data_IF_195812287306
#
_entry.id   IF_195812287306
#
_cell.length_a   1.000
_cell.length_b   1.000
_cell.length_c   1.000
_cell.angle_alpha   90.00
_cell.angle_beta   90.00
_cell.angle_gamma   90.00
#
_symmetry.space_group_name_H-M   'P 1'
#
loop_
_entity.id
_entity.type
_entity.pdbx_description
1 polymer ?
#
# COMPACT_ATOMS: atom_id res chain seq x y z
N UNK A 1 -2.60 36.45 -43.94
CA UNK A 1 -1.94 37.31 -44.92
C UNK A 1 -3.02 37.26 -45.86
N UNK A 2 -3.60 38.42 -45.97
CA UNK A 2 -5.04 38.28 -46.68
C UNK A 2 -4.18 39.26 -48.11
N UNK A 3 -3.50 38.66 -48.92
CA UNK A 3 -3.35 39.50 -50.33
C UNK A 3 -4.39 39.65 -51.04
N UNK A 4 -4.66 40.90 -50.86
CA UNK A 4 -5.41 41.56 -51.92
C UNK A 4 -4.55 41.56 -53.52
N UNK A 5 -4.92 40.56 -53.99
CA UNK A 5 -4.61 40.97 -55.89
C UNK A 5 -5.66 41.79 -56.22
N UNK A 6 -5.15 43.17 -56.43
CA UNK A 6 -6.02 44.00 -57.28
C UNK A 6 -5.39 43.60 -59.01
N UNK A 7 -6.06 43.26 -59.55
CA UNK A 7 -6.11 42.25 -61.26
C UNK A 7 -5.80 43.96 -61.70
N UNK A 8 -4.56 44.06 -61.70
CA UNK A 8 -3.90 44.97 -62.64
C UNK A 8 -3.22 44.38 -63.54
N UNK A 9 -3.94 44.46 -64.89
CA UNK A 9 -3.42 43.48 -66.58
C UNK A 9 -2.69 42.22 -65.77
N UNK A 10 -3.29 41.18 -65.80
CA UNK A 10 -3.31 39.55 -65.97
C UNK A 10 -2.49 39.57 -67.66
N UNK A 11 -1.43 39.32 -67.59
CA UNK A 11 -1.05 38.79 -69.17
C UNK A 11 -1.76 37.82 -69.49
N UNK A 12 -1.96 37.63 -70.84
CA UNK A 12 -2.51 36.63 -71.45
C UNK A 12 -1.98 35.43 -71.20
N UNK A 13 -1.11 34.75 -71.40
CA UNK A 13 0.25 34.07 -71.26
C UNK A 13 -0.52 33.09 -69.89
N UNK A 14 -0.91 33.82 -68.40
CA UNK A 14 -1.07 33.57 -67.29
C UNK A 14 -2.37 33.03 -67.26
N UNK A 15 -3.43 33.02 -67.68
CA UNK A 15 -4.50 33.12 -67.94
C UNK A 15 -5.10 31.86 -68.69
N UNK A 16 -4.13 31.46 -69.55
CA UNK A 16 -4.29 29.92 -70.32
C UNK A 16 -3.75 28.94 -68.95
N UNK A 17 -2.51 29.34 -69.05
CA UNK A 17 -1.87 28.11 -67.89
C UNK A 17 -2.72 28.04 -66.68
N UNK A 18 -3.57 29.01 -66.24
CA UNK A 18 -4.58 28.87 -65.13
C UNK A 18 -5.52 27.96 -65.45
N UNK A 19 -6.25 28.17 -66.72
CA UNK A 19 -6.98 27.21 -66.95
C UNK A 19 -7.08 26.43 -66.67
N UNK A 20 -5.57 25.54 -67.80
CA UNK A 20 -5.10 24.24 -67.81
C UNK A 20 -4.97 23.64 -66.29
N UNK A 21 -4.23 24.21 -65.62
CA UNK A 21 -4.01 23.72 -64.34
C UNK A 21 -5.50 23.49 -63.26
N UNK A 22 -6.84 24.45 -63.53
CA UNK A 22 -7.71 23.46 -62.97
C UNK A 22 -8.30 22.76 -64.18
N UNK A 23 -8.50 22.82 -64.95
CA UNK A 23 -9.14 21.47 -65.75
C UNK A 23 -8.16 20.10 -65.41
N UNK A 24 -7.00 20.19 -65.40
CA UNK A 24 -6.33 19.23 -64.98
C UNK A 24 -6.47 18.51 -63.25
N UNK A 25 -6.55 19.59 -62.19
CA UNK A 25 -7.44 19.14 -61.33
C UNK A 25 -8.80 18.73 -61.07
N UNK A 26 -9.94 19.50 -61.99
CA UNK A 26 -10.82 18.64 -61.93
C UNK A 26 -11.05 17.49 -62.66
N UNK A 27 -9.97 16.98 -63.69
CA UNK A 27 -10.04 16.08 -63.99
C UNK A 27 -9.51 14.74 -63.39
N UNK A 28 -8.53 15.02 -62.32
CA UNK A 28 -7.79 14.57 -61.28
C UNK A 28 -9.26 14.26 -60.39
N UNK A 29 -9.73 15.03 -59.62
CA UNK A 29 -10.91 14.80 -58.53
C UNK A 29 -11.97 14.27 -59.40
N UNK A 30 -12.37 14.15 -60.46
CA UNK A 30 -13.14 13.39 -61.12
C UNK A 30 -12.69 11.81 -60.85
N UNK A 31 -11.22 11.42 -61.35
CA UNK A 31 -10.91 9.81 -61.19
C UNK A 31 -11.17 10.07 -59.80
N UNK A 32 -10.58 10.46 -58.96
CA UNK A 32 -10.63 10.11 -57.44
C UNK A 32 -12.37 9.63 -56.91
N UNK A 33 -12.75 11.07 -57.18
CA UNK A 33 -14.31 10.42 -56.88
C UNK A 33 -14.97 9.09 -57.63
N UNK A 34 -14.64 8.82 -58.80
CA UNK A 34 -14.84 7.84 -59.31
C UNK A 34 -14.14 6.28 -59.01
N UNK A 35 -13.02 6.56 -57.82
CA UNK A 35 -12.90 5.63 -57.25
C UNK A 35 -13.26 5.00 -55.41
N UNK A 36 -14.33 6.45 -55.23
CA UNK A 36 -14.61 6.25 -53.92
C UNK A 36 -15.07 5.15 -53.12
N UNK A 37 -16.37 4.56 -54.37
CA UNK A 37 -16.74 3.33 -53.24
C UNK A 37 -16.35 2.25 -53.36
N UNK A 38 -15.04 1.69 -54.10
CA UNK A 38 -14.42 0.92 -54.24
C UNK A 38 -12.90 0.80 -53.39
N UNK A 39 -12.63 2.11 -52.99
CA UNK A 39 -11.58 1.98 -51.73
C UNK A 39 -11.89 3.01 -50.40
N UNK A 40 -12.07 1.91 -49.26
CA UNK A 40 -11.97 2.37 -48.49
C UNK A 40 -10.62 3.85 -47.38
N UNK A 41 -9.80 3.15 -48.34
CA UNK A 41 -8.24 3.87 -47.45
C UNK A 41 -8.51 5.40 -48.02
N UNK A 42 -9.18 5.76 -49.53
CA UNK A 42 -9.01 6.89 -50.00
C UNK A 42 -9.88 8.00 -48.94
N UNK A 43 -11.17 6.87 -48.92
CA UNK A 43 -12.70 7.64 -48.00
C UNK A 43 -11.76 8.20 -46.29
N UNK A 44 -11.60 7.59 -46.02
CA UNK A 44 -10.49 7.41 -44.54
C UNK A 44 -9.45 8.43 -44.53
N UNK A 45 -8.78 8.28 -45.07
CA UNK A 45 -7.39 9.38 -45.35
C UNK A 45 -8.14 10.83 -46.14
N UNK A 46 -9.17 11.13 -46.83
CA UNK A 46 -9.79 12.32 -47.38
C UNK A 46 -11.11 12.64 -45.77
N UNK A 47 -11.81 11.90 -45.31
CA UNK A 47 -12.39 12.19 -44.40
C UNK A 47 -11.57 12.94 -42.73
N UNK A 48 -10.25 11.74 -43.11
CA UNK A 48 -9.83 11.73 -41.70
C UNK A 48 -8.90 13.50 -41.94
N UNK A 49 -8.30 13.67 -42.94
CA UNK A 49 -7.62 15.23 -43.37
C UNK A 49 -8.99 16.25 -43.18
N UNK A 50 -9.49 16.12 -43.17
CA UNK A 50 -10.88 17.20 -42.81
C UNK A 50 -11.37 17.23 -41.36
N UNK A 51 -11.04 16.15 -40.57
CA UNK A 51 -11.33 16.35 -39.18
C UNK A 51 -9.87 16.81 -38.42
N UNK A 52 -8.64 16.70 -38.81
CA UNK A 52 -7.42 17.48 -38.23
C UNK A 52 -7.67 18.75 -38.79
N UNK A 53 -7.38 19.71 -37.67
CA UNK A 53 -7.53 21.17 -37.41
C UNK A 53 -6.76 21.62 -38.33
N UNK A 54 -5.78 21.10 -39.26
CA UNK A 54 -4.62 21.33 -39.82
C UNK A 54 -5.38 22.24 -41.01
N UNK A 55 -6.52 21.53 -41.62
CA UNK A 55 -7.40 21.94 -42.12
C UNK A 55 -9.04 23.02 -42.52
N UNK A 56 -8.72 23.43 -41.43
CA UNK A 56 -10.10 24.08 -40.54
C UNK A 56 -10.12 25.95 -41.64
N UNK A 57 -9.13 25.98 -41.16
CA UNK A 57 -8.88 27.55 -42.01
C UNK A 57 -9.43 27.41 -43.67
N UNK A 58 -8.51 26.65 -44.36
CA UNK A 58 -9.00 26.09 -45.73
C UNK A 58 -10.30 25.81 -46.02
N UNK A 59 -10.69 25.31 -45.11
CA UNK A 59 -12.28 24.90 -45.36
C UNK A 59 -12.79 26.16 -45.12
N UNK A 60 -12.86 27.30 -44.25
CA UNK A 60 -13.53 28.31 -43.68
C UNK A 60 -13.32 29.22 -45.03
N UNK A 61 -12.23 29.71 -45.23
CA UNK A 61 -11.81 30.38 -46.72
C UNK A 61 -12.35 29.85 -47.89
N UNK A 62 -12.42 28.61 -48.44
CA UNK A 62 -13.02 27.38 -49.24
C UNK A 62 -14.26 28.19 -49.39
N UNK A 63 -15.34 27.94 -47.92
CA UNK A 63 -16.84 28.09 -47.64
C UNK A 63 -17.10 29.60 -48.02
N UNK A 64 -16.11 30.55 -47.54
CA UNK A 64 -16.42 32.03 -48.09
C UNK A 64 -16.00 32.24 -49.23
N UNK A 65 -15.19 31.39 -50.10
CA UNK A 65 -15.08 32.12 -51.44
C UNK A 65 -16.08 31.94 -52.76
N UNK A 66 -17.41 32.44 -52.08
CA UNK A 66 -18.95 32.22 -52.87
C UNK A 66 -18.93 33.58 -53.17
N UNK A 67 -18.24 34.67 -52.84
CA UNK A 67 -18.04 35.86 -53.44
C UNK A 67 -17.94 36.01 -55.46
N UNK A 68 -18.90 35.54 -55.52
CA UNK A 68 -19.12 36.47 -57.00
C UNK A 68 -17.91 37.48 -57.67
N UNK A 69 -17.03 37.89 -57.50
CA UNK A 69 -16.41 39.20 -57.82
C UNK A 69 -17.01 39.58 -59.28
N UNK A 70 -17.45 40.63 -59.40
CA UNK A 70 -17.87 40.76 -60.65
C UNK A 70 -16.93 41.14 -61.56
N UNK A 71 -16.78 39.91 -62.52
CA UNK A 71 -15.76 40.08 -63.56
C UNK A 71 -16.28 41.54 -64.39
N UNK A 72 -15.18 42.52 -63.75
CA UNK A 72 -15.83 43.37 -64.47
C UNK A 72 -15.50 43.88 -66.38
N UNK A 73 -14.69 42.99 -66.72
CA UNK A 73 -13.95 42.91 -67.91
C UNK A 73 -14.27 42.88 -69.45
N UNK A 74 -14.52 43.63 -70.26
CA UNK A 74 -14.77 43.20 -71.33
C UNK A 74 -13.54 41.73 -71.95
N UNK A 75 -14.20 40.99 -72.61
CA UNK A 75 -12.84 39.85 -72.98
C UNK A 75 -12.83 40.87 -74.69
N UNK A 76 -12.10 41.59 -74.91
CA UNK A 76 -10.72 41.95 -75.55
C UNK A 76 -9.74 41.18 -75.78
N UNK A 77 -9.75 40.46 -77.10
CA UNK A 77 -8.56 39.36 -77.06
C UNK A 77 -7.62 38.21 -75.98
N UNK A 78 -8.55 37.85 -75.28
CA UNK A 78 -8.35 37.09 -74.41
C UNK A 78 -7.91 35.30 -74.79
N UNK A 79 -6.82 35.01 -74.55
CA UNK A 79 -6.29 33.51 -74.33
C UNK A 79 -7.71 32.69 -74.32
N UNK A 80 -7.37 33.05 -72.93
CA UNK A 80 -8.53 32.03 -72.08
C UNK A 80 -9.43 32.95 -71.25
N UNK A 81 -10.72 32.64 -71.48
CA UNK A 81 -11.92 34.16 -70.96
C UNK A 81 -12.03 34.03 -69.64
N UNK A 82 -11.69 35.00 -68.44
CA UNK A 82 -12.42 35.41 -67.54
C UNK A 82 -13.59 34.40 -67.14
N UNK A 83 -14.62 34.55 -68.22
CA UNK A 83 -15.97 33.65 -67.85
C UNK A 83 -15.79 32.37 -67.55
N UNK A 84 -14.68 31.96 -68.63
CA UNK A 84 -14.13 30.57 -68.78
C UNK A 84 -13.49 30.05 -67.44
N UNK A 85 -12.70 30.76 -67.14
CA UNK A 85 -12.01 30.41 -65.68
C UNK A 85 -12.77 30.39 -64.18
N UNK A 86 -13.65 31.67 -64.38
CA UNK A 86 -14.61 31.83 -63.58
C UNK A 86 -15.43 30.06 -63.21
N UNK A 87 -15.73 29.85 -64.64
CA UNK A 87 -16.60 28.33 -64.41
C UNK A 87 -16.11 27.11 -64.34
N UNK A 88 -14.63 27.25 -64.49
CA UNK A 88 -13.34 25.95 -64.48
C UNK A 88 -13.24 26.36 -62.94
N UNK A 89 -13.20 27.39 -62.13
CA UNK A 89 -13.08 27.43 -60.93
C UNK A 89 -14.18 26.88 -60.15
N UNK A 90 -15.70 27.37 -60.67
CA UNK A 90 -16.89 27.16 -59.98
C UNK A 90 -17.11 25.44 -60.23
N UNK A 91 -16.79 25.11 -61.32
CA UNK A 91 -16.61 23.54 -61.21
C UNK A 91 -15.81 23.06 -60.40
N UNK A 92 -14.62 23.19 -60.71
CA UNK A 92 -13.38 22.46 -59.42
C UNK A 92 -14.07 22.82 -58.00
N UNK A 93 -14.86 23.90 -57.67
CA UNK A 93 -15.32 23.36 -56.10
C UNK A 93 -16.44 22.81 -56.11
N UNK A 94 -17.42 22.66 -57.02
CA UNK A 94 -18.46 21.95 -57.05
C UNK A 94 -17.69 20.36 -57.41
N UNK A 95 -16.56 20.01 -57.46
CA UNK A 95 -16.24 18.68 -57.95
C UNK A 95 -15.77 18.47 -56.28
N UNK A 96 -15.16 19.48 -55.97
CA UNK A 96 -14.51 19.19 -53.90
C UNK A 96 -15.45 18.94 -53.14
N UNK A 97 -16.91 19.74 -53.16
CA UNK A 97 -17.87 19.49 -52.34
C UNK A 97 -19.01 18.09 -52.77
N UNK A 98 -18.37 17.65 -53.78
CA UNK A 98 -19.11 16.34 -54.38
C UNK A 98 -18.06 15.42 -53.82
N UNK A 99 -16.92 15.57 -53.86
CA UNK A 99 -15.71 14.36 -53.05
C UNK A 99 -16.08 14.23 -52.18
N UNK A 100 -15.99 15.37 -50.82
CA UNK A 100 -16.60 15.28 -49.77
C UNK A 100 -17.57 14.61 -49.55
N UNK A 101 -19.08 14.76 -49.94
CA UNK A 101 -20.09 14.63 -49.56
C UNK A 101 -19.90 13.08 -49.74
N UNK A 102 -19.74 12.95 -51.09
CA UNK A 102 -19.74 11.80 -51.29
C UNK A 102 -18.70 10.43 -50.29
N UNK A 103 -17.71 11.25 -50.36
CA UNK A 103 -16.50 10.09 -49.64
C UNK A 103 -17.24 10.22 -47.88
N UNK A 104 -18.09 10.66 -47.61
CA UNK A 104 -19.06 10.72 -46.47
C UNK A 104 -20.22 9.93 -46.16
N UNK A 105 -20.97 10.15 -47.46
CA UNK A 105 -22.16 9.18 -48.02
C UNK A 105 -21.66 7.32 -48.30
N UNK A 106 -20.13 7.43 -48.24
CA UNK A 106 -20.00 5.88 -48.63
C UNK A 106 -18.62 5.71 -48.00
N UNK A 107 -19.11 6.50 -46.48
CA UNK A 107 -18.56 5.96 -45.24
C UNK A 107 -19.19 5.45 -44.18
N UNK A 108 -20.44 5.73 -43.97
CA UNK A 108 -21.46 4.99 -43.11
C UNK A 108 -21.71 3.77 -43.02
N UNK A 109 -21.24 2.46 -44.03
CA UNK A 109 -20.85 1.41 -43.84
C UNK A 109 -20.00 1.00 -42.92
N UNK A 110 -18.76 1.65 -42.78
CA UNK A 110 -17.50 0.69 -42.43
C UNK A 110 -16.36 1.58 -41.64
N UNK A 111 -16.72 2.80 -41.11
CA UNK A 111 -15.44 3.47 -40.48
C UNK A 111 -16.34 4.46 -39.59
N UNK A 112 -15.40 4.27 -38.75
CA UNK A 112 -15.48 5.16 -37.29
C UNK A 112 -15.23 6.66 -37.58
N UNK A 113 -15.21 7.40 -38.89
CA UNK A 113 -14.80 9.06 -39.25
C UNK A 113 -15.91 9.16 -39.91
N UNK A 114 -16.71 9.78 -39.33
CA UNK A 114 -17.77 10.87 -39.80
C UNK A 114 -17.62 12.77 -40.10
N UNK A 115 -18.25 12.85 -40.86
CA UNK A 115 -18.57 14.22 -41.46
C UNK A 115 -19.15 15.11 -40.30
N UNK A 116 -18.72 16.04 -39.90
CA UNK A 116 -19.63 16.68 -38.99
C UNK A 116 -20.47 17.67 -39.80
N UNK A 117 -21.97 17.12 -39.32
CA UNK A 117 -23.17 17.50 -39.89
C UNK A 117 -22.96 19.45 -40.45
N UNK A 118 -22.94 19.80 -39.51
CA UNK A 118 -22.64 21.15 -39.55
C UNK A 118 -22.20 21.76 -40.94
N UNK A 119 -20.69 20.98 -41.13
CA UNK A 119 -20.09 21.07 -42.14
C UNK A 119 -20.57 20.71 -43.21
N UNK A 120 -21.93 19.23 -43.27
CA UNK A 120 -21.75 18.47 -44.59
C UNK A 120 -23.41 19.22 -44.75
N UNK A 121 -23.95 19.69 -43.90
CA UNK A 121 -25.02 21.14 -44.26
C UNK A 121 -24.20 22.01 -45.13
N UNK A 122 -23.22 22.88 -44.18
CA UNK A 122 -23.11 23.87 -45.61
C UNK A 122 -22.27 23.87 -46.87
N UNK A 123 -21.52 22.33 -46.97
CA UNK A 123 -20.94 22.04 -48.58
C UNK A 123 -22.23 21.76 -48.90
N UNK A 124 -23.61 21.01 -48.49
CA UNK A 124 -24.79 20.97 -49.69
C UNK A 124 -25.61 22.61 -49.80
N UNK A 125 -25.48 23.60 -49.07
CA UNK A 125 -25.64 24.77 -49.31
C UNK A 125 -24.59 25.39 -50.55
N UNK A 126 -23.58 25.16 -50.39
CA UNK A 126 -22.76 25.83 -51.01
C UNK A 126 -22.97 25.42 -52.85
N UNK A 127 -23.09 23.86 -52.69
CA UNK A 127 -22.94 22.70 -53.96
C UNK A 127 -24.54 23.57 -54.63
N UNK A 128 -25.46 23.41 -53.77
CA UNK A 128 -26.83 24.48 -54.28
C UNK A 128 -26.27 25.32 -54.92
N UNK A 129 -25.71 26.32 -54.17
CA UNK A 129 -25.72 27.79 -54.79
C UNK A 129 -24.53 28.22 -55.99
N UNK A 130 -23.54 26.85 -55.85
CA UNK A 130 -22.64 26.62 -57.11
C UNK A 130 -23.69 26.06 -58.52
N UNK A 131 -24.17 25.07 -58.42
CA UNK A 131 -25.21 24.58 -59.60
C UNK A 131 -26.20 25.99 -60.16
N UNK A 132 -25.90 26.95 -59.49
CA UNK A 132 -26.58 27.88 -61.00
C UNK A 132 -25.98 28.43 -61.67
N UNK A 133 -26.48 28.59 -62.71
CA UNK A 133 -25.25 28.28 -63.85
C UNK A 133 -24.86 29.67 -64.51
N UNK A 134 -23.44 29.88 -64.79
CA UNK A 134 -22.53 30.48 -64.84
C UNK A 134 -23.14 31.59 -66.05
N UNK A 135 -23.58 33.27 -65.41
CA UNK A 135 -23.71 34.07 -66.87
C UNK A 135 -22.51 33.56 -67.63
N UNK A 136 -23.31 33.17 -69.16
CA UNK A 136 -22.42 33.00 -70.06
C UNK A 136 -21.53 34.47 -70.66
N UNK A 137 -20.38 33.95 -70.70
CA UNK A 137 -19.48 35.37 -71.57
C UNK A 137 -20.37 35.80 -73.04
N UNK A 138 -20.72 37.34 -73.51
CA UNK A 138 -21.40 37.90 -73.77
C UNK A 138 -21.04 37.84 -75.23
N UNK A 139 -19.37 37.39 -75.21
CA UNK A 139 -18.65 37.96 -76.34
C UNK A 139 -18.55 36.01 -77.31
N UNK A 140 -18.78 35.26 -76.40
CA UNK A 140 -18.71 34.10 -77.10
C UNK A 140 -19.34 33.41 -78.13
N UNK A 141 -20.68 34.36 -78.09
CA UNK A 141 -21.88 33.71 -79.28
C UNK A 141 -21.79 34.14 -81.10
N UNK A 142 -20.69 34.43 -81.23
CA UNK A 142 -20.14 35.12 -82.44
C UNK A 142 -18.97 34.91 -83.27
N UNK A 143 -18.58 33.71 -82.89
CA UNK A 143 -17.11 33.23 -83.88
C UNK A 143 -17.74 31.73 -83.85
N UNK A 144 -18.94 30.91 -84.72
CA UNK A 144 -18.97 29.92 -85.53
C UNK A 144 -19.82 30.04 -86.93
N UNK A 145 -19.23 31.16 -87.77
CA UNK A 145 -19.78 31.08 -89.04
C UNK A 145 -18.12 30.90 -90.49
N UNK A 146 -18.87 29.83 -90.64
CA UNK A 146 -18.12 29.54 -92.03
C UNK A 146 -17.74 30.36 -92.74
N UNK A 147 -16.39 30.07 -93.29
CA UNK A 147 -15.87 31.03 -94.48
C UNK A 147 -15.21 30.16 -95.32
N UNK A 148 -15.86 30.10 -96.30
CA UNK A 148 -15.42 29.41 -97.92
C UNK A 148 -15.19 30.59 -98.92
N UNK A 149 -13.90 30.62 -99.14
CA UNK A 149 -13.13 31.01 -100.45
C UNK A 149 -14.25 31.73 -101.67
N UNK A 150 -13.73 33.17 -101.64
CA UNK A 150 -13.67 33.83 -103.07
C UNK A 150 -12.41 33.77 -103.98
N UNK A 151 -12.58 33.63 -105.73
CA UNK A 151 -11.56 33.62 -106.01
C UNK A 151 -11.80 34.66 -107.53
N UNK A 152 -10.68 35.56 -107.83
CA UNK A 152 -10.38 36.26 -108.18
C UNK A 152 -10.55 36.73 -110.05
N UNK A 153 -11.41 37.86 -110.38
CA UNK A 153 -11.79 37.58 -111.87
C UNK A 153 -11.15 39.06 -112.64
N UNK A 154 -10.66 38.34 -113.89
CA UNK A 154 -9.46 39.16 -114.85
C UNK A 154 -10.18 40.00 -115.55
N UNK A 155 -9.55 41.30 -116.17
CA UNK A 155 -10.21 42.21 -116.77
C UNK A 155 -9.12 42.27 -118.18
N UNK A 156 -9.85 42.71 -119.35
CA UNK A 156 -9.84 42.75 -120.66
C UNK A 156 -9.46 44.25 -121.44
N UNK A 157 -8.74 44.62 -122.64
CA UNK A 157 -8.19 45.64 -122.55
C UNK A 157 -8.43 45.83 -124.57
N UNK A 158 -8.43 47.08 -124.95
CA UNK A 158 -8.78 46.97 -125.84
C UNK A 158 -7.94 48.64 -127.01
N UNK A 159 -7.51 48.63 -127.91
CA UNK A 159 -6.23 49.67 -128.01
C UNK A 159 -6.42 50.55 -129.11
N UNK A 160 -6.13 51.57 -129.14
CA UNK A 160 -5.87 53.15 -129.75
C UNK A 160 -5.43 53.04 -131.34
N UNK A 161 -5.55 54.17 -132.28
CA UNK A 161 -6.55 55.33 -132.43
C UNK A 161 -6.23 55.22 -134.24
N UNK A 162 -6.56 56.44 -134.56
CA UNK A 162 -6.16 57.29 -135.66
C UNK A 162 -6.97 58.66 -136.13
N UNK A 163 -5.09 59.14 -136.42
CA UNK A 163 -5.62 61.02 -137.30
C UNK A 163 -4.46 61.11 -137.87
N UNK A 164 -4.46 61.62 -138.91
CA UNK A 164 -4.23 62.00 -139.86
C UNK A 164 -3.80 63.77 -140.23
N UNK A 165 -2.82 64.49 -140.62
CA UNK A 165 -2.44 65.27 -140.56
C UNK A 165 -1.87 66.11 -141.84
N UNK A 166 -2.28 67.36 -142.22
CA UNK A 166 -2.16 67.91 -143.27
C UNK A 166 -0.70 69.28 -143.78
N UNK A 167 -0.14 69.16 -145.06
CA UNK A 167 0.94 69.94 -144.98
C UNK A 167 1.40 71.16 -145.85
N UNK A 168 1.21 72.56 -144.60
CA UNK A 168 1.26 73.75 -145.59
C UNK A 168 2.29 74.67 -144.53
N UNK A 169 3.13 74.33 -143.44
CA UNK A 169 3.76 74.94 -142.69
C UNK A 169 4.90 74.06 -142.61
N UNK A 170 6.02 73.95 -143.43
CA UNK A 170 7.61 73.44 -143.39
C UNK A 170 8.62 73.65 -142.11
N UNK A 171 8.55 75.47 -142.43
CA UNK A 171 9.36 76.06 -141.42
C UNK A 171 9.27 75.79 -139.45
N UNK A 172 7.90 75.97 -139.58
CA UNK A 172 7.26 76.24 -138.21
C UNK A 172 7.00 73.98 -138.02
N UNK A 173 6.86 73.40 -139.25
CA UNK A 173 7.32 71.65 -139.07
C UNK A 173 8.61 71.61 -138.81
N UNK A 174 9.48 72.30 -138.87
CA UNK A 174 10.98 72.31 -138.71
C UNK A 174 11.54 72.99 -137.39
N UNK A 175 10.96 73.90 -137.05
CA UNK A 175 11.19 74.49 -135.61
C UNK A 175 10.52 73.00 -134.49
N UNK A 176 9.06 73.09 -135.06
CA UNK A 176 8.44 72.19 -134.18
C UNK A 176 9.30 70.64 -133.89
N UNK A 177 10.24 70.41 -135.49
CA UNK A 177 10.48 69.08 -135.19
C UNK A 177 11.54 69.05 -134.21
N UNK A 178 12.43 69.79 -134.73
CA UNK A 178 13.92 70.01 -133.56
C UNK A 178 13.22 70.61 -132.63
N UNK A 179 12.11 70.96 -132.03
CA UNK A 179 11.61 71.21 -130.17
C UNK A 179 11.10 70.03 -130.04
N UNK A 180 10.07 69.18 -131.22
CA UNK A 180 10.06 67.77 -131.19
C UNK A 180 11.06 67.10 -130.69
N UNK A 181 11.87 66.79 -131.04
CA UNK A 181 13.62 66.18 -130.97
C UNK A 181 13.81 66.55 -129.29
N UNK A 182 14.34 67.58 -129.20
CA UNK A 182 14.87 67.97 -127.86
C UNK A 182 14.10 67.56 -126.81
N UNK A 183 12.43 67.67 -126.94
CA UNK A 183 11.74 67.07 -126.28
C UNK A 183 11.28 66.04 -126.39
N UNK A 184 11.69 65.02 -126.90
CA UNK A 184 11.61 63.33 -127.10
C UNK A 184 12.97 63.15 -126.74
N UNK A 185 14.26 63.77 -127.11
CA UNK A 185 15.41 62.98 -125.87
C UNK A 185 15.23 63.75 -124.34
N UNK A 186 14.86 64.44 -124.28
CA UNK A 186 14.40 65.05 -122.63
C UNK A 186 13.19 64.15 -122.02
N UNK A 187 12.38 63.59 -122.49
CA UNK A 187 11.34 63.06 -122.58
C UNK A 187 12.00 61.25 -122.33
N UNK A 188 12.85 61.11 -123.16
CA UNK A 188 13.36 59.81 -122.81
C UNK A 188 14.31 59.68 -121.99
N UNK A 189 15.38 60.69 -121.33
CA UNK A 189 16.00 61.14 -120.40
C UNK A 189 14.79 61.08 -118.88
N UNK A 190 13.65 61.93 -119.09
CA UNK A 190 13.15 61.61 -118.10
C UNK A 190 12.16 60.40 -117.52
N UNK A 191 12.18 59.67 -118.89
CA UNK A 191 11.14 58.30 -118.94
C UNK A 191 12.34 57.37 -118.42
N UNK A 192 13.43 57.51 -118.79
CA UNK A 192 14.70 56.37 -118.17
C UNK A 192 14.89 56.30 -116.74
N UNK A 193 15.13 57.88 -116.11
CA UNK A 193 14.95 58.04 -114.91
C UNK A 193 14.02 57.69 -114.10
N UNK A 194 12.58 58.11 -114.73
CA UNK A 194 11.60 57.34 -113.94
C UNK A 194 11.54 55.83 -114.15
N UNK A 195 11.58 54.82 -114.75
CA UNK A 195 12.08 53.60 -114.74
C UNK A 195 13.22 53.19 -113.85
N UNK A 196 14.55 54.04 -113.85
CA UNK A 196 15.53 53.69 -112.33
C UNK A 196 15.08 54.25 -111.42
N UNK A 197 14.24 55.26 -111.08
CA UNK A 197 13.83 55.34 -109.98
C UNK A 197 12.48 54.09 -109.41
N UNK A 198 11.58 53.75 -111.09
CA UNK A 198 10.57 53.06 -110.10
C UNK A 198 10.92 51.56 -109.97
N UNK A 199 12.27 51.21 -110.60
CA UNK A 199 13.00 49.79 -109.95
C UNK A 199 13.92 49.84 -108.45
N UNK A 200 14.16 50.85 -108.37
CA UNK A 200 14.92 51.36 -106.84
C UNK A 200 14.18 51.04 -105.86
N UNK A 201 12.72 51.70 -106.22
CA UNK A 201 11.64 51.56 -105.16
C UNK A 201 10.84 50.10 -105.09
N UNK A 202 10.84 49.75 -105.86
CA UNK A 202 10.51 48.17 -106.14
C UNK A 202 11.18 47.26 -105.32
N UNK A 203 12.81 48.06 -105.53
CA UNK A 203 14.24 46.92 -105.16
C UNK A 203 14.01 47.27 -103.41
N UNK A 204 13.47 48.71 -103.04
CA UNK A 204 13.24 49.24 -101.68
C UNK A 204 11.95 48.13 -100.84
N UNK A 205 11.14 47.79 -102.03
CA UNK A 205 9.87 47.30 -101.11
C UNK A 205 9.82 45.95 -101.16
N UNK A 206 10.72 45.66 -102.55
CA UNK A 206 10.59 43.71 -102.65
C UNK A 206 11.84 43.05 -101.97
N UNK A 207 13.05 43.86 -102.01
CA UNK A 207 14.68 43.17 -101.25
C UNK A 207 14.40 43.88 -99.85
N UNK A 208 14.79 45.04 -99.64
CA UNK A 208 15.34 45.90 -98.63
C UNK A 208 14.68 45.35 -97.68
N UNK A 209 12.99 45.95 -97.79
CA UNK A 209 11.82 46.29 -96.81
C UNK A 209 11.95 44.65 -96.14
N UNK A 210 11.61 43.44 -96.48
CA UNK A 210 12.06 41.93 -96.39
C UNK A 210 13.04 41.58 -95.59
N UNK A 211 14.68 42.55 -96.23
CA UNK A 211 15.56 42.24 -94.96
C UNK A 211 15.77 42.28 -94.43
N UNK A 212 14.88 44.25 -93.88
CA UNK A 212 15.26 44.90 -92.78
C UNK A 212 14.19 44.00 -91.72
N UNK A 213 13.10 43.49 -92.18
CA UNK A 213 12.38 42.63 -91.44
C UNK A 213 12.81 41.43 -90.75
N UNK A 214 13.38 40.75 -91.46
CA UNK A 214 14.25 39.51 -91.33
C UNK A 214 15.24 40.31 -90.41
N UNK A 215 15.77 40.79 -90.84
CA UNK A 215 16.47 41.44 -89.06
C UNK A 215 16.37 41.69 -88.10
N UNK A 216 15.39 42.42 -87.76
CA UNK A 216 14.56 42.52 -86.96
C UNK A 216 14.20 41.37 -85.95
N UNK A 217 13.52 40.31 -87.13
CA UNK A 217 13.51 39.26 -86.37
C UNK A 217 14.09 38.00 -86.12
N UNK A 218 15.57 38.12 -86.86
CA UNK A 218 16.69 37.81 -85.82
C UNK A 218 16.90 38.22 -84.62
N UNK A 219 17.36 39.68 -84.55
CA UNK A 219 17.51 40.77 -83.39
C UNK A 219 16.60 40.12 -82.25
N UNK A 220 15.36 39.76 -82.59
CA UNK A 220 14.20 39.58 -81.37
C UNK A 220 14.53 38.31 -81.32
N UNK A 221 14.85 37.45 -82.11
CA UNK A 221 15.05 35.40 -81.82
C UNK A 221 16.25 35.90 -80.90
N UNK A 222 16.76 36.29 -81.39
CA UNK A 222 18.27 36.23 -80.33
C UNK A 222 18.29 37.15 -78.91
N UNK A 223 17.23 37.95 -78.66
CA UNK A 223 17.25 38.31 -77.56
C UNK A 223 16.53 37.85 -76.26
N UNK A 224 15.13 36.71 -77.46
CA UNK A 224 14.18 35.76 -76.84
C UNK A 224 15.34 34.70 -75.98
N UNK A 225 16.29 34.21 -77.22
CA UNK A 225 17.32 33.28 -76.74
C UNK A 225 17.99 33.41 -75.66
N UNK A 226 18.60 34.47 -75.32
CA UNK A 226 19.75 35.31 -74.58
C UNK A 226 18.63 35.34 -72.82
N UNK A 227 17.70 35.69 -73.04
CA UNK A 227 16.46 35.32 -72.24
C UNK A 227 15.82 34.27 -71.49
N UNK A 228 15.63 33.53 -72.66
CA UNK A 228 15.54 32.15 -72.24
C UNK A 228 16.45 30.92 -71.22
N UNK A 229 18.06 31.41 -72.21
CA UNK A 229 19.17 31.13 -71.82
C UNK A 229 19.50 31.90 -70.22
N UNK A 230 19.30 32.80 -69.90
CA UNK A 230 19.29 32.94 -68.55
C UNK A 230 18.49 32.45 -67.68
N UNK A 231 16.81 32.02 -67.87
CA UNK A 231 16.26 31.98 -67.46
C UNK A 231 16.17 30.45 -66.69
N UNK A 232 17.09 29.66 -68.00
CA UNK A 232 17.24 28.11 -67.77
C UNK A 232 18.55 28.08 -66.49
N UNK A 233 19.83 29.28 -66.90
CA UNK A 233 20.46 29.32 -65.39
C UNK A 233 20.24 29.31 -64.26
N UNK A 234 19.20 29.95 -63.98
CA UNK A 234 18.31 30.49 -62.79
C UNK A 234 17.54 28.96 -62.14
N UNK A 235 16.98 28.74 -63.14
CA UNK A 235 16.10 27.69 -63.02
C UNK A 235 17.61 26.22 -62.98
N UNK A 236 18.19 26.29 -63.05
CA UNK A 236 19.10 25.48 -62.34
C UNK A 236 20.18 25.24 -61.41
N UNK A 237 20.23 26.69 -61.35
CA UNK A 237 20.68 27.23 -60.00
C UNK A 237 19.36 26.94 -58.80
N UNK A 238 18.43 27.09 -59.20
CA UNK A 238 16.79 26.27 -57.70
C UNK A 238 17.22 25.26 -57.67
N UNK A 239 17.47 23.98 -59.04
CA UNK A 239 17.64 22.87 -59.06
C UNK A 239 18.48 22.49 -57.93
N UNK A 240 19.67 23.19 -58.00
CA UNK A 240 21.08 22.51 -57.34
C UNK A 240 20.51 22.92 -56.24
N UNK A 241 19.72 24.34 -55.98
CA UNK A 241 19.90 24.57 -54.37
C UNK A 241 18.70 23.48 -53.61
N UNK A 242 17.71 23.20 -54.31
CA UNK A 242 16.66 22.37 -53.73
C UNK A 242 17.13 20.83 -53.63
N UNK A 243 18.20 20.75 -54.78
CA UNK A 243 18.79 18.85 -54.09
C UNK A 243 19.61 19.03 -53.00
N UNK A 244 20.44 19.93 -52.68
CA UNK A 244 21.35 20.21 -51.18
C UNK A 244 20.37 20.54 -50.02
N UNK A 245 19.35 21.05 -50.47
CA UNK A 245 17.76 21.03 -48.97
C UNK A 245 17.49 20.07 -48.73
N UNK A 246 17.06 19.13 -50.08
CA UNK A 246 16.54 17.85 -49.85
C UNK A 246 17.80 16.47 -49.33
N UNK A 247 18.89 16.44 -49.57
CA UNK A 247 20.49 16.00 -49.32
C UNK A 247 20.18 16.19 -47.73
N UNK A 248 19.86 17.62 -47.19
CA UNK A 248 20.51 18.18 -45.86
C UNK A 248 18.95 17.67 -45.16
N UNK A 249 17.87 17.69 -45.51
CA UNK A 249 16.56 16.91 -44.97
C UNK A 249 16.88 15.41 -44.83
N UNK A 250 17.09 14.99 -45.64
CA UNK A 250 17.67 13.20 -45.74
C UNK A 250 18.89 12.94 -44.69
N UNK A 251 19.83 13.96 -44.33
CA UNK A 251 20.99 13.57 -43.25
C UNK A 251 19.83 13.67 -42.34
N UNK A 252 19.31 14.51 -41.60
CA UNK A 252 18.98 15.36 -40.70
C UNK A 252 17.43 13.74 -40.30
N UNK A 253 17.34 13.39 -41.49
CA UNK A 253 15.77 12.15 -41.40
C UNK A 253 16.80 11.07 -41.02
N UNK A 254 17.90 10.72 -41.24
CA UNK A 254 18.48 9.45 -40.61
C UNK A 254 19.25 9.89 -39.52
N UNK A 255 19.76 11.42 -38.97
CA UNK A 255 19.90 11.45 -37.97
C UNK A 255 19.19 11.20 -36.91
N UNK A 256 17.54 11.70 -36.93
CA UNK A 256 16.38 11.17 -35.94
C UNK A 256 16.32 9.82 -36.00
N UNK A 257 16.55 8.98 -37.15
CA UNK A 257 15.75 7.84 -37.26
C UNK A 257 17.13 6.87 -36.11
N UNK A 258 18.31 7.22 -36.33
CA UNK A 258 19.31 6.90 -35.52
C UNK A 258 18.71 7.06 -33.68
N UNK A 259 18.43 8.30 -33.51
CA UNK A 259 18.36 8.54 -32.13
C UNK A 259 16.51 7.51 -31.61
N UNK A 260 15.98 7.40 -32.26
CA UNK A 260 15.07 7.05 -32.42
C UNK A 260 15.02 5.34 -32.30
N UNK A 261 15.91 4.51 -32.59
CA UNK A 261 16.62 3.48 -32.83
C UNK A 261 17.09 3.27 -31.35
N UNK A 262 17.92 4.24 -31.17
CA UNK A 262 18.86 3.90 -30.03
C UNK A 262 17.68 4.49 -28.26
N UNK A 263 16.42 5.15 -28.58
CA UNK A 263 15.53 5.03 -27.65
C UNK A 263 15.04 4.20 -27.37
N UNK A 264 14.66 3.43 -28.25
CA UNK A 264 14.17 2.22 -28.16
C UNK A 264 14.75 0.98 -27.74
N UNK A 265 16.01 0.69 -28.33
CA UNK A 265 16.71 0.49 -27.68
C UNK A 265 16.96 0.33 -25.88
N UNK A 266 16.95 1.49 -25.27
CA UNK A 266 17.00 2.13 -23.76
C UNK A 266 15.83 1.47 -23.51
N UNK A 267 14.96 1.58 -23.94
CA UNK A 267 13.24 1.33 -23.77
C UNK A 267 13.08 -0.40 -23.66
N UNK A 268 13.81 -0.99 -24.39
CA UNK A 268 13.61 -2.64 -24.14
C UNK A 268 14.83 -2.90 -22.93
N UNK A 269 16.05 -2.37 -22.42
CA UNK A 269 16.83 -2.54 -21.76
C UNK A 269 16.10 -2.30 -20.32
N UNK A 270 15.25 -1.35 -20.01
CA UNK A 270 14.05 -0.77 -18.95
C UNK A 270 13.31 -2.21 -18.19
N UNK A 271 12.65 -2.76 -19.75
CA UNK A 271 11.65 -3.88 -20.00
C UNK A 271 12.23 -5.05 -19.29
N UNK A 272 13.34 -5.34 -19.91
CA UNK A 272 14.15 -6.86 -18.98
C UNK A 272 14.61 -6.27 -17.73
N UNK A 273 15.19 -4.90 -17.44
CA UNK A 273 15.62 -4.56 -16.14
C UNK A 273 14.46 -4.70 -15.03
N UNK A 274 12.90 -4.35 -15.53
CA UNK A 274 11.45 -4.33 -15.11
C UNK A 274 11.07 -5.49 -14.98
N UNK A 275 11.65 -6.60 -15.65
CA UNK A 275 11.82 -8.47 -15.67
C UNK A 275 12.27 -8.59 -14.49
N UNK A 276 13.48 -8.80 -14.66
CA UNK A 276 14.12 -9.12 -13.40
C UNK A 276 14.05 -8.71 -12.35
N UNK A 277 13.87 -7.43 -11.60
CA UNK A 277 13.11 -6.65 -10.38
C UNK A 277 11.38 -7.66 -10.02
N UNK A 278 10.66 -7.83 -10.79
CA UNK A 278 9.85 -7.94 -10.75
C UNK A 278 9.74 -9.56 -10.30
N UNK A 279 10.29 -10.29 -11.43
CA UNK A 279 10.54 -11.74 -11.05
C UNK A 279 11.59 -11.75 -9.36
N UNK A 280 12.30 -11.04 -9.00
CA UNK A 280 12.77 -11.01 -7.68
C UNK A 280 12.66 -10.70 -6.53
N UNK A 281 11.08 -9.56 -7.05
CA UNK A 281 10.18 -9.18 -5.62
C UNK A 281 9.41 -10.36 -5.23
N UNK A 282 8.55 -11.35 -6.68
CA UNK A 282 8.09 -12.60 -6.37
C UNK A 282 8.59 -13.32 -5.65
N UNK A 283 10.03 -13.90 -6.23
CA UNK A 283 11.12 -14.55 -5.19
C UNK A 283 10.73 -14.36 -3.68
N UNK A 284 11.00 -12.89 -3.48
CA UNK A 284 11.19 -12.33 -1.92
C UNK A 284 9.62 -12.74 -1.22
N UNK A 285 8.50 -12.42 -1.81
CA UNK A 285 7.43 -12.56 -1.23
C UNK A 285 7.10 -14.24 -1.01
N UNK A 286 7.85 -14.98 -2.07
CA UNK A 286 7.35 -16.12 -1.66
C UNK A 286 8.38 -16.65 -0.67
N UNK A 287 9.07 -16.08 -0.43
CA UNK A 287 10.35 -16.44 0.61
C UNK A 287 10.08 -15.65 1.86
N UNK A 288 9.39 -14.87 1.65
CA UNK A 288 8.57 -13.80 3.09
C UNK A 288 7.45 -14.79 3.97
N UNK A 289 6.87 -15.46 3.03
CA UNK A 289 5.27 -16.10 3.07
C UNK A 289 6.38 -17.66 3.65
N UNK A 290 7.03 -18.56 2.89
CA UNK A 290 7.16 -19.25 4.03
C UNK A 290 7.70 -18.87 4.91
N UNK A 291 8.59 -17.85 5.64
CA UNK A 291 8.79 -17.92 6.64
C UNK A 291 8.09 -17.82 7.68
N UNK A 292 7.25 -16.75 7.31
CA UNK A 292 5.99 -16.37 8.02
C UNK A 292 5.09 -17.73 8.48
N UNK A 293 5.01 -18.58 7.50
CA UNK A 293 4.48 -19.87 7.75
C UNK A 293 5.21 -21.37 8.52
N UNK A 294 6.56 -20.55 8.34
CA UNK A 294 7.44 -21.72 9.30
C UNK A 294 7.16 -21.23 11.04
N UNK A 295 7.18 -20.11 10.96
CA UNK A 295 7.13 -18.80 12.39
C UNK A 295 5.79 -19.06 12.93
N UNK A 296 4.85 -19.22 12.20
CA UNK A 296 3.05 -19.22 12.60
C UNK A 296 3.29 -20.74 13.29
N UNK A 297 3.74 -22.01 12.47
CA UNK A 297 3.80 -23.56 12.55
C UNK A 297 4.70 -23.90 13.69
N UNK A 298 5.94 -23.03 14.37
CA UNK A 298 7.01 -22.85 15.23
C UNK A 298 5.71 -22.11 16.54
N UNK A 299 5.31 -21.42 16.43
CA UNK A 299 4.18 -20.57 17.50
C UNK A 299 3.47 -21.54 18.17
N UNK A 300 2.20 -22.09 17.04
CA UNK A 300 1.40 -22.79 17.11
C UNK A 300 2.30 -24.45 17.82
N UNK A 301 3.55 -24.80 17.42
CA UNK A 301 4.08 -25.64 18.56
C UNK A 301 4.04 -25.32 19.78
N UNK A 302 4.76 -24.16 19.62
CA UNK A 302 5.22 -23.79 21.20
C UNK A 302 3.86 -23.77 22.06
N UNK A 303 2.73 -23.00 21.62
CA UNK A 303 1.58 -22.75 21.97
C UNK A 303 0.74 -24.09 22.73
N UNK A 304 0.85 -25.54 22.09
CA UNK A 304 0.58 -26.74 22.37
C UNK A 304 1.47 -27.33 23.26
N UNK A 305 2.71 -27.25 23.18
CA UNK A 305 3.68 -27.46 24.04
C UNK A 305 3.09 -27.17 25.24
N UNK A 306 2.98 -26.10 25.61
CA UNK A 306 2.88 -24.99 26.99
C UNK A 306 1.59 -25.16 27.38
N UNK A 307 0.40 -25.45 26.36
CA UNK A 307 -0.94 -26.07 26.66
C UNK A 307 -0.60 -27.82 28.01
N UNK A 308 0.12 -28.22 27.00
CA UNK A 308 0.25 -29.14 27.77
C UNK A 308 1.09 -29.53 28.88
N UNK A 309 1.93 -28.44 29.25
CA UNK A 309 2.95 -28.40 30.49
C UNK A 309 2.39 -28.06 31.45
N UNK A 310 1.36 -26.36 31.20
CA UNK A 310 0.05 -25.86 31.99
C UNK A 310 -0.01 -27.26 32.35
N UNK A 311 -1.31 -28.43 31.72
CA UNK A 311 -1.95 -29.26 31.82
C UNK A 311 -1.53 -30.30 32.69
N UNK A 312 -0.54 -30.57 32.51
CA UNK A 312 0.47 -31.49 33.75
C UNK A 312 0.82 -31.35 35.08
N UNK A 313 1.08 -29.79 34.66
CA UNK A 313 1.16 -29.04 36.14
C UNK A 313 0.40 -29.13 37.14
N UNK A 314 -1.18 -28.36 36.42
CA UNK A 314 -2.56 -28.46 37.02
C UNK A 314 -3.18 -30.14 37.43
N UNK A 315 -2.85 -31.18 36.63
CA UNK A 315 -3.08 -32.67 37.05
C UNK A 315 -1.88 -33.00 38.54
N UNK A 316 -0.78 -32.36 38.47
CA UNK A 316 0.19 -32.95 39.30
C UNK A 316 -0.45 -31.79 40.64
N UNK A 317 -0.58 -30.68 40.76
CA UNK A 317 -1.31 -30.00 41.70
C UNK A 317 -2.47 -30.33 42.58
N UNK A 318 -3.48 -30.43 41.27
CA UNK A 318 -4.70 -31.29 42.11
C UNK A 318 -4.23 -32.70 42.58
N UNK A 319 -3.32 -33.32 42.42
CA UNK A 319 -2.93 -35.00 42.97
C UNK A 319 -2.59 -34.43 44.00
N UNK A 320 -1.19 -33.69 43.91
CA UNK A 320 -0.89 -32.74 45.62
C UNK A 320 -1.95 -31.98 46.56
N UNK A 321 -2.81 -31.45 45.78
CA UNK A 321 -3.92 -30.99 47.09
C UNK A 321 -4.70 -32.17 47.30
N UNK A 322 -4.81 -33.54 46.76
CA UNK A 322 -5.84 -34.71 47.09
C UNK A 322 -5.03 -35.38 48.02
N UNK A 323 -3.73 -35.46 48.05
CA UNK A 323 -2.84 -35.92 48.99
C UNK A 323 -2.73 -35.40 50.58
N UNK A 324 -2.57 -34.23 50.19
CA UNK A 324 -2.41 -32.84 51.37
C UNK A 324 -3.97 -33.25 51.74
N UNK A 325 -5.28 -33.06 51.27
CA UNK A 325 -6.81 -33.28 51.82
C UNK A 325 -6.43 -34.58 52.68
N UNK A 326 -6.02 -35.77 52.20
CA UNK A 326 -5.78 -36.83 53.28
C UNK A 326 -5.13 -37.08 53.90
N UNK A 327 -4.34 -36.29 54.02
CA UNK A 327 -3.38 -35.75 55.27
C UNK A 327 -3.88 -35.21 56.10
N UNK A 328 -4.46 -33.85 55.84
CA UNK A 328 -5.43 -33.51 56.81
C UNK A 328 -6.43 -33.96 57.48
N UNK A 329 -7.39 -34.67 56.69
CA UNK A 329 -8.54 -35.75 57.35
C UNK A 329 -7.78 -36.75 58.19
N UNK A 330 -6.60 -36.88 58.27
CA UNK A 330 -6.12 -38.08 59.07
C UNK A 330 -6.06 -37.30 60.46
N UNK A 331 -5.34 -36.37 59.91
CA UNK A 331 -4.69 -35.61 61.22
C UNK A 331 -6.02 -35.08 62.09
N UNK A 332 -7.20 -34.43 61.54
CA UNK A 332 -9.02 -34.20 61.99
C UNK A 332 -9.05 -35.01 62.41
N UNK A 333 -8.93 -36.33 62.08
CA UNK A 333 -9.51 -37.67 63.08
C UNK A 333 -8.59 -37.92 64.02
N UNK A 334 -7.36 -37.70 63.94
CA UNK A 334 -6.80 -38.08 65.32
C UNK A 334 -6.22 -36.70 66.54
N UNK A 335 -6.79 -35.91 65.83
CA UNK A 335 -7.34 -34.70 66.66
C UNK A 335 -8.70 -35.03 67.59
N UNK A 336 -9.63 -35.55 66.95
CA UNK A 336 -11.37 -35.58 67.26
C UNK A 336 -10.91 -36.83 68.16
N UNK A 337 -10.14 -38.05 67.97
CA UNK A 337 -9.85 -39.10 68.85
C UNK A 337 -8.64 -38.59 70.34
N UNK A 338 -7.77 -37.98 69.72
CA UNK A 338 -7.20 -37.22 70.73
C UNK A 338 -8.10 -36.14 71.71
N UNK A 339 -8.61 -35.39 71.18
CA UNK A 339 -9.89 -35.06 71.84
C UNK A 339 -10.60 -35.81 73.01
N UNK A 340 -11.29 -36.71 72.33
CA UNK A 340 -12.02 -37.97 73.61
C UNK A 340 -11.44 -38.56 74.60
N UNK A 341 -10.14 -38.90 73.95
CA UNK A 341 -9.16 -39.44 75.23
C UNK A 341 -8.80 -38.56 76.58
N UNK A 342 -8.85 -36.74 75.79
CA UNK A 342 -8.41 -36.07 76.78
C UNK A 342 -9.53 -35.64 77.68
N UNK A 343 -10.39 -35.72 77.25
CA UNK A 343 -12.23 -35.95 77.97
C UNK A 343 -12.14 -36.94 78.80
N UNK A 344 -12.36 -37.99 78.41
CA UNK A 344 -12.44 -39.24 79.21
C UNK A 344 -11.27 -39.29 80.40
N UNK A 345 -10.08 -38.64 79.90
CA UNK A 345 -9.16 -38.58 81.41
C UNK A 345 -9.24 -37.88 82.50
N UNK A 346 -9.95 -36.29 81.79
CA UNK A 346 -10.91 -35.31 82.22
C UNK A 346 -11.79 -36.60 83.57
N UNK A 347 -12.57 -36.75 82.74
CA UNK A 347 -13.62 -37.53 83.30
C UNK A 347 -12.76 -38.49 85.18
N UNK A 348 -12.25 -39.38 84.36
CA UNK A 348 -11.51 -40.28 85.50
C UNK A 348 -10.51 -39.41 86.26
N UNK A 349 -10.09 -38.11 86.09
CA UNK A 349 -9.33 -36.86 87.31
C UNK A 349 -10.61 -36.42 88.28
N UNK A 350 -11.15 -36.16 87.73
CA UNK A 350 -12.81 -35.74 88.42
C UNK A 350 -12.92 -36.79 89.31
N UNK A 351 -13.39 -38.25 88.58
CA UNK A 351 -13.70 -39.06 89.76
C UNK A 351 -12.98 -39.72 90.59
N UNK A 352 -11.52 -39.32 90.63
CA UNK A 352 -10.13 -39.47 91.73
C UNK A 352 -10.12 -38.66 92.79
N UNK A 353 -10.69 -37.65 92.07
CA UNK A 353 -10.64 -36.48 93.08
C UNK A 353 -11.70 -36.37 94.18
N UNK A 354 -12.66 -36.67 93.63
CA UNK A 354 -14.09 -37.05 95.01
C UNK A 354 -13.70 -38.38 95.39
N UNK A 355 -13.02 -39.30 94.95
CA UNK A 355 -12.32 -40.24 95.56
C UNK A 355 -11.48 -40.26 96.84
N UNK A 356 -10.92 -39.33 96.59
CA UNK A 356 -9.43 -38.43 97.39
C UNK A 356 -10.47 -37.75 98.07
N UNK A 357 -11.50 -36.91 98.27
CA UNK A 357 -12.14 -36.16 99.16
C UNK A 357 -12.97 -36.81 100.20
N UNK A 358 -13.41 -38.14 99.27
CA UNK A 358 -14.16 -39.06 100.57
C UNK A 358 -13.30 -39.68 101.36
N UNK A 359 -11.64 -39.93 101.11
CA UNK A 359 -11.08 -40.64 101.78
C UNK A 359 -10.20 -39.91 103.07
N UNK A 360 -9.95 -38.17 101.99
CA UNK A 360 -9.50 -37.46 103.53
C UNK A 360 -10.63 -37.37 104.63
N UNK A 361 -11.98 -37.33 104.14
CA UNK A 361 -13.21 -37.17 105.21
C UNK A 361 -13.17 -38.54 105.92
N UNK A 362 -13.11 -39.63 105.19
CA UNK A 362 -12.56 -41.03 106.70
C UNK A 362 -11.23 -40.83 107.12
N UNK A 363 -10.05 -40.16 107.30
CA UNK A 363 -8.97 -39.93 107.67
C UNK A 363 -9.00 -39.22 108.67
N UNK A 364 -9.73 -37.24 108.45
CA UNK A 364 -10.34 -36.92 109.52
C UNK A 364 -10.98 -37.46 110.08
N UNK A 365 -12.05 -38.30 110.33
CA UNK A 365 -12.87 -39.15 111.54
C UNK A 365 -12.20 -39.94 111.92
N UNK A 366 -11.20 -40.76 111.54
CA UNK A 366 -10.00 -41.44 111.82
C UNK A 366 -9.30 -40.86 113.02
N UNK A 367 -8.74 -39.65 112.36
CA UNK A 367 -8.06 -38.62 113.25
C UNK A 367 -8.81 -38.24 114.57
N UNK A 368 -9.88 -37.73 114.49
CA UNK A 368 -10.70 -37.43 115.59
C UNK A 368 -10.96 -38.85 116.38
N UNK A 369 -11.18 -40.42 116.51
CA UNK A 369 -11.21 -41.40 116.90
C UNK A 369 -10.21 -41.61 117.51
N UNK A 370 -8.33 -41.50 116.76
CA UNK A 370 -7.37 -41.19 117.69
C UNK A 370 -7.16 -40.46 118.53
N UNK A 371 -7.76 -39.36 118.84
CA UNK A 371 -7.57 -38.30 119.42
C UNK A 371 -8.64 -38.21 121.00
N UNK A 372 -9.99 -38.83 120.52
CA UNK A 372 -10.53 -39.52 121.41
C UNK A 372 -10.27 -41.02 122.44
N UNK A 373 -9.17 -41.80 121.42
CA UNK A 373 -8.99 -43.08 122.21
C UNK A 373 -7.85 -42.31 123.09
N UNK A 374 -7.10 -41.33 122.54
CA UNK A 374 -6.01 -40.78 123.11
C UNK A 374 -6.40 -40.43 124.27
N UNK A 375 -7.12 -39.23 124.48
CA UNK A 375 -7.81 -39.06 125.62
C UNK A 375 -7.96 -39.89 126.81
N UNK A 376 -8.40 -41.39 126.22
CA UNK A 376 -9.06 -42.21 126.85
C UNK A 376 -7.99 -42.70 127.75
N UNK A 377 -7.17 -42.81 127.08
CA UNK A 377 -5.54 -43.54 127.25
C UNK A 377 -4.68 -42.44 128.62
N UNK A 378 -5.28 -41.23 128.20
CA UNK A 378 -4.47 -40.46 129.42
C UNK A 378 -5.25 -40.47 130.75
N UNK A 379 -6.09 -40.26 130.37
CA UNK A 379 -7.47 -40.88 131.44
C UNK A 379 -7.39 -41.90 132.13
N UNK A 380 -7.07 -42.75 131.68
CA UNK A 380 -6.67 -44.45 132.66
C UNK A 380 -5.16 -44.14 132.80
N UNK A 381 -3.96 -43.64 132.36
CA UNK A 381 -2.78 -43.50 132.81
C UNK A 381 -2.93 -42.72 134.19
N UNK A 382 -3.57 -41.68 134.22
CA UNK A 382 -3.79 -40.75 135.48
C UNK A 382 -4.63 -41.25 136.39
N UNK A 383 -5.48 -42.94 136.25
CA UNK A 383 -6.08 -43.19 137.23
C UNK A 383 -5.38 -44.59 137.90
N UNK A 384 -4.55 -45.07 136.76
CA UNK A 384 -2.89 -46.19 136.86
C UNK A 384 -2.18 -45.23 137.93
N UNK A 385 -1.88 -44.09 138.29
CA UNK A 385 -1.23 -43.34 138.57
C UNK A 385 -1.33 -42.81 139.96
N UNK A 386 -2.79 -43.12 140.11
CA UNK A 386 -3.04 -42.43 141.50
C UNK A 386 -3.10 -43.99 142.55
N UNK A 387 -4.09 -45.03 141.29
CA UNK A 387 -3.97 -46.44 142.26
C UNK A 387 -2.24 -46.81 142.63
N UNK A 388 -1.23 -46.01 141.85
CA UNK A 388 0.49 -46.88 141.95
C UNK A 388 0.70 -46.01 143.40
N UNK A 389 0.19 -44.38 143.61
CA UNK A 389 0.61 -43.67 144.60
C UNK A 389 -0.45 -44.60 145.72
N UNK A 390 -1.59 -44.97 145.58
CA UNK A 390 -1.97 -45.48 147.19
C UNK A 390 -1.69 -46.28 147.38
N UNK A 391 -1.08 -47.81 146.65
CA UNK A 391 -0.34 -49.03 146.69
C UNK A 391 0.98 -48.31 147.45
N UNK A 392 1.94 -47.22 147.46
CA UNK A 392 3.26 -46.86 148.11
C UNK A 392 2.62 -46.34 149.55
N UNK A 393 1.77 -46.01 149.38
CA UNK A 393 0.97 -45.14 150.61
C UNK A 393 0.78 -46.60 151.89
N UNK A 394 0.34 -47.20 150.84
CA UNK A 394 -0.38 -48.66 151.81
C UNK A 394 0.80 -49.54 152.17
N UNK A 395 1.66 -50.02 150.93
CA UNK A 395 2.82 -50.89 151.30
C UNK A 395 4.07 -49.99 152.60
N UNK A 396 4.12 -48.77 152.64
CA UNK A 396 4.21 -47.57 153.67
C UNK A 396 4.20 -48.21 155.30
N UNK A 397 2.45 -48.04 155.00
CA UNK A 397 1.89 -48.04 155.91
C UNK A 397 2.36 -49.63 157.16
N UNK A 398 2.04 -50.99 155.97
CA UNK A 398 2.71 -52.12 155.89
C UNK A 398 3.66 -52.38 156.35
N UNK A 399 4.92 -51.68 156.48
CA UNK A 399 6.34 -51.49 156.57
C UNK A 399 6.58 -51.01 157.68
N UNK A 400 5.73 -49.81 158.00
CA UNK A 400 5.78 -49.27 159.31
C UNK A 400 5.00 -50.71 160.42
N UNK A 401 3.92 -51.04 160.11
CA UNK A 401 3.95 -52.08 161.12
C UNK A 401 4.65 -53.50 161.47
N UNK A 402 5.68 -53.79 160.47
CA UNK A 402 6.40 -55.16 160.68
C UNK A 402 7.45 -54.28 161.46
N UNK A 403 7.89 -53.26 161.14
CA UNK A 403 9.06 -52.76 162.12
C UNK A 403 8.26 -52.69 163.67
N UNK A 404 7.34 -51.99 164.02
CA UNK A 404 6.54 -52.34 165.13
C UNK A 404 6.33 -53.61 165.65
N UNK A 405 5.43 -54.99 164.95
CA UNK A 405 5.93 -56.54 165.32
C UNK A 405 7.35 -56.95 165.45
N UNK A 406 8.82 -56.48 164.80
CA UNK A 406 9.66 -57.23 165.18
C UNK A 406 10.39 -56.37 166.39
N UNK A 407 9.95 -55.15 166.97
CA UNK A 407 10.32 -54.59 168.17
C UNK A 407 9.70 -55.23 169.47
N UNK A 408 8.19 -55.86 169.61
CA UNK A 408 7.61 -56.73 170.36
C UNK A 408 8.12 -58.34 170.42
N UNK A 409 8.46 -58.81 169.05
CA UNK A 409 9.25 -60.45 169.02
C UNK A 409 10.70 -60.42 169.52
N UNK A 410 11.42 -59.16 169.71
CA UNK A 410 12.64 -59.58 170.79
C UNK A 410 12.38 -58.83 172.00
N UNK A 411 11.22 -58.53 172.26
CA UNK A 411 10.75 -57.87 173.90
C UNK A 411 10.15 -59.29 174.58
N UNK A 412 9.71 -59.90 173.42
CA UNK A 412 9.71 -61.97 173.91
C UNK A 412 10.57 -62.32 174.06
N UNK A 413 11.33 -62.37 173.44
CA UNK A 413 12.50 -63.11 173.41
C UNK A 413 13.40 -62.28 174.52
N UNK A 414 14.03 -61.27 174.93
CA UNK A 414 14.11 -61.19 176.21
C UNK A 414 13.73 -61.80 177.96
N UNK A 415 12.20 -61.60 177.62
CA UNK A 415 11.47 -61.89 178.50
C UNK A 415 11.41 -63.94 178.27
N UNK A 416 11.61 -64.40 177.53
CA UNK A 416 11.66 -66.18 177.43
C UNK A 416 12.92 -66.60 178.06
N UNK A 417 14.35 -66.13 177.98
CA UNK A 417 15.87 -66.09 178.02
C UNK A 417 15.81 -65.87 179.58
N UNK A 418 15.14 -64.56 180.42
CA UNK A 418 14.88 -64.28 181.50
C UNK A 418 14.50 -65.53 182.43
N UNK A 419 13.24 -65.84 181.78
CA UNK A 419 12.52 -67.20 182.16
C UNK A 419 13.44 -68.59 182.49
N UNK A 420 13.79 -68.76 181.28
CA UNK A 420 14.94 -70.08 181.14
C UNK A 420 15.92 -70.00 182.41
N UNK A 421 16.93 -68.75 182.75
CA UNK A 421 17.60 -68.49 183.67
C UNK A 421 17.21 -68.89 185.41
N UNK A 422 15.53 -68.28 185.14
CA UNK A 422 15.14 -68.28 186.47
C UNK A 422 14.98 -70.17 186.84
N UNK A 423 14.55 -70.88 185.82
CA UNK A 423 13.96 -72.38 185.71
C UNK A 423 15.48 -73.42 186.28
N UNK A 424 16.78 -72.63 185.46
CA UNK A 424 18.19 -73.35 185.88
C UNK A 424 17.96 -73.07 187.42
N UNK A 425 18.33 -71.84 188.09
CA UNK A 425 18.47 -71.44 189.50
C UNK A 425 17.35 -72.72 190.07
N UNK A 426 15.81 -72.86 189.98
CA UNK A 426 15.02 -73.70 190.54
C UNK A 426 15.68 -75.31 190.80
N UNK A 427 15.85 -76.18 189.69
CA UNK A 427 16.91 -77.32 189.38
C UNK A 427 18.07 -77.01 190.10
N UNK A 428 19.21 -76.18 190.42
CA UNK A 428 20.20 -76.14 190.90
C UNK A 428 20.00 -76.51 192.46
N UNK A 429 18.75 -75.45 193.28
CA UNK A 429 18.52 -74.80 194.24
C UNK A 429 18.30 -77.03 194.71
N UNK A 430 17.18 -77.81 193.81
CA UNK A 430 16.15 -78.64 194.32
C UNK A 430 17.57 -79.85 194.55
N UNK A 431 18.53 -80.00 193.51
CA UNK A 431 19.52 -80.82 193.53
C UNK A 431 20.85 -80.93 195.09
N UNK A 432 20.90 -79.72 195.10
CA UNK A 432 21.54 -78.91 196.48
C UNK A 432 20.43 -79.87 198.00
N UNK A 433 19.08 -79.49 197.87
CA UNK A 433 18.16 -80.05 199.09
C UNK A 433 18.01 -81.56 199.05
N UNK A 434 18.47 -81.97 198.01
CA UNK A 434 18.61 -84.11 197.78
C UNK A 434 20.13 -84.35 198.65
N UNK A 435 20.77 -83.69 197.99
CA UNK A 435 22.06 -84.03 198.66
C UNK A 435 22.13 -83.75 200.25
N UNK A 436 21.66 -82.60 200.76
CA UNK A 436 21.73 -82.65 202.05
C UNK A 436 20.65 -83.14 202.63
N UNK A 437 19.61 -84.20 202.28
CA UNK A 437 18.52 -85.70 202.64
C UNK A 437 19.20 -86.60 202.76
N UNK A 438 20.49 -86.47 201.93
CA UNK A 438 20.99 -88.02 201.88
C UNK A 438 22.29 -88.13 203.03
N UNK A 439 22.70 -86.98 203.30
CA UNK A 439 23.86 -86.63 204.46
C UNK A 439 22.92 -87.12 205.52
N UNK A 440 22.22 -86.29 206.05
CA UNK A 440 20.91 -86.39 207.10
C UNK A 440 21.02 -88.65 207.32
N UNK A 441 20.36 -89.03 206.01
CA UNK A 441 20.12 -90.27 206.88
C UNK A 441 21.51 -91.14 206.70
N UNK A 442 22.48 -90.31 205.96
CA UNK A 442 23.75 -91.27 206.59
C UNK A 442 24.22 -91.59 208.09
N UNK A 443 24.30 -89.76 208.57
CA UNK A 443 24.31 -89.65 209.81
C UNK A 443 23.23 -90.44 211.20
N UNK A 444 22.61 -90.42 210.40
CA UNK A 444 21.33 -91.08 211.27
C UNK A 444 21.64 -92.87 211.58
N UNK A 445 22.28 -93.74 210.19
CA UNK A 445 22.88 -94.88 210.62
C UNK A 445 24.00 -94.82 211.05
N UNK A 446 24.89 -94.07 211.42
CA UNK A 446 25.85 -94.08 212.17
C UNK A 446 25.77 -94.00 213.64
N UNK A 447 24.38 -93.13 214.01
CA UNK A 447 24.22 -93.19 215.38
C UNK A 447 23.39 -94.21 215.77
N UNK A 448 22.70 -95.63 214.80
CA UNK A 448 22.24 -96.52 215.15
C UNK A 448 23.18 -97.87 215.84
N UNK A 449 24.27 -97.70 214.67
CA UNK A 449 25.27 -98.44 214.53
C UNK A 449 25.90 -98.46 215.83
N UNK A 450 26.49 -97.35 216.39
CA UNK A 450 26.90 -96.88 217.62
C UNK A 450 26.04 -97.48 218.81
N UNK A 451 24.98 -97.29 218.52
CA UNK A 451 24.17 -97.71 220.02
C UNK A 451 23.97 -99.14 220.19
N UNK A 452 24.41 -99.92 218.97
CA UNK A 452 24.39 -101.40 219.25
C UNK A 452 25.57 -102.11 219.33
N UNK A 453 26.76 -101.29 220.21
CA UNK A 453 27.91 -101.69 220.75
C UNK A 453 27.86 -101.52 222.28
N UNK A 454 26.83 -101.18 222.42
CA UNK A 454 26.79 -101.10 224.44
C UNK A 454 26.25 -102.94 224.49
N UNK A 455 26.63 -103.51 225.51
CA UNK A 455 26.86 -104.75 225.67
C UNK A 455 28.00 -105.70 225.53
#
# INVERSE_FOLDING_TARGET
>A
MRSNFELASIQPEFTHKIYNILQSRITFLQAVIRNLPTSQKIRTAILGALITNEFSSIIDDFMASIKNRPVSAKCEDCEACPFVIAASQRQLQKTICKLILQSSIYSETDSTVRLDPILGSALMEKMMILSTPPKECPTVTLTMSNHSREVIAMFEASATPEIRVSSRNWRQNLMDGMARETNRQHEYVVSAIGEICRDLEKRCETIEQPLREEEQRSQQLREALSLAERRREDLEKEVVSRVHAMEDMEQDKHRLENKLDGAISKINDYIDRIRVLEEALEESRADAARIRQESEQLENERETAHKEEVQRLRESADRNAMEQMGVLSDRQDRIDELEQISKDLEEQVEAKDEHIQELEIEMEAKELRINELGSERQNLLDQVGQLKAEIKASSAEVEAQRSTLGERERKIADLDHALEEITQEEQHLKVQIEGLDKSCKSLEGEIETLKNQAE
#
